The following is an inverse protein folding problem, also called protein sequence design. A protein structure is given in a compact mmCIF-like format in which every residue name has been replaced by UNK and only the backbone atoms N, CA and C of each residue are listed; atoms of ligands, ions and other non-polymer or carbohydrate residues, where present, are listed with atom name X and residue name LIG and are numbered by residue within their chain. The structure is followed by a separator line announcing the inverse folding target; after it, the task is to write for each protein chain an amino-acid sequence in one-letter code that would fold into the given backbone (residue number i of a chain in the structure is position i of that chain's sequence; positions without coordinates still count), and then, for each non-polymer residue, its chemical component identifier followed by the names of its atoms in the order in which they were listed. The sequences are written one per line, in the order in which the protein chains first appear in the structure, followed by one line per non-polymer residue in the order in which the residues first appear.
data_IF_892827104911
#
_entry.id   IF_892827104911
#
_cell.length_a   1.000
_cell.length_b   1.000
_cell.length_c   1.000
_cell.angle_alpha   90.00
_cell.angle_beta   90.00
_cell.angle_gamma   90.00
#
_symmetry.space_group_name_H-M   'P 1'
#
loop_
_entity.id
_entity.type
_entity.pdbx_description
1 polymer ?
#
# COMPACT_ATOMS: atom_id res chain seq x y z
N UNK A 1 13.81 9.32 24.47
CA UNK A 1 14.09 10.47 24.31
C UNK A 1 13.15 11.26 23.09
N UNK A 2 11.58 11.11 23.29
CA UNK A 2 11.15 12.17 21.95
C UNK A 2 11.34 13.42 21.85
N UNK A 3 12.32 13.98 20.83
CA UNK A 3 12.28 15.48 20.85
C UNK A 3 11.23 15.70 20.20
N UNK A 4 9.88 16.27 20.67
CA UNK A 4 9.45 17.05 19.90
C UNK A 4 10.07 18.00 19.85
N UNK A 5 10.18 18.27 18.56
CA UNK A 5 10.55 19.90 18.07
C UNK A 5 9.20 20.59 17.78
N UNK A 6 8.81 21.72 18.24
CA UNK A 6 7.46 22.29 18.67
C UNK A 6 6.57 21.55 17.66
N UNK A 7 4.92 20.34 17.63
CA UNK A 7 4.42 20.68 16.80
C UNK A 7 3.21 22.08 16.35
N UNK A 8 3.20 22.83 15.47
CA UNK A 8 2.71 24.06 15.83
C UNK A 8 1.00 23.39 17.12
N UNK A 9 0.60 23.94 17.87
CA UNK A 9 -0.70 24.17 18.08
C UNK A 9 -1.85 23.68 18.11
N UNK A 10 -1.74 24.33 16.13
CA UNK A 10 -3.35 24.11 15.55
C UNK A 10 -2.91 22.35 15.21
N UNK A 11 -2.08 21.76 14.94
CA UNK A 11 -1.96 20.35 14.74
C UNK A 11 -2.16 19.47 15.72
N UNK A 12 -2.07 19.87 17.18
CA UNK A 12 -2.20 19.24 18.27
C UNK A 12 -3.57 18.13 17.74
N UNK A 13 -4.81 18.85 17.79
CA UNK A 13 -5.68 18.07 17.36
C UNK A 13 -5.79 17.01 16.93
N UNK A 14 -4.98 17.41 15.30
CA UNK A 14 -4.99 15.84 14.33
C UNK A 14 -4.11 14.97 15.09
N UNK A 15 -2.60 15.23 15.69
CA UNK A 15 -2.51 14.29 16.42
C UNK A 15 -2.56 13.38 17.53
N UNK A 16 -3.51 14.72 18.30
CA UNK A 16 -4.40 13.73 19.13
C UNK A 16 -5.39 12.53 18.61
N UNK A 17 -5.98 13.08 17.88
CA UNK A 17 -7.51 12.51 16.86
C UNK A 17 -6.40 11.44 16.10
N UNK A 18 -5.66 11.37 15.76
CA UNK A 18 -5.07 9.98 14.65
C UNK A 18 -3.77 9.45 15.35
N UNK A 19 -3.32 9.72 16.67
CA UNK A 19 -2.09 8.61 16.83
C UNK A 19 -2.19 8.74 18.38
N UNK A 20 -2.26 9.75 19.24
CA UNK A 20 -2.16 9.72 20.47
C UNK A 20 -3.24 9.22 21.39
N UNK A 21 -4.28 9.48 20.83
CA UNK A 21 -5.77 8.59 21.35
C UNK A 21 -5.56 7.45 21.34
N UNK A 22 -5.32 6.87 20.50
CA UNK A 22 -5.51 4.86 20.55
C UNK A 22 -4.30 4.66 21.63
N UNK A 23 -3.53 5.39 21.92
CA UNK A 23 -2.33 4.99 22.86
C UNK A 23 -2.42 4.78 24.36
N UNK A 24 -2.33 4.10 24.69
CA UNK A 24 -1.77 3.61 26.81
C UNK A 24 -0.80 4.56 27.32
N UNK A 25 -0.95 5.33 28.60
CA UNK A 25 -0.06 6.11 29.09
C UNK A 25 0.67 5.53 30.61
N UNK A 26 1.77 5.72 30.72
CA UNK A 26 2.04 5.10 32.19
C UNK A 26 2.88 6.40 32.76
N UNK A 27 2.82 6.56 33.49
CA UNK A 27 3.68 8.08 34.89
C UNK A 27 5.04 7.16 35.81
N UNK A 28 5.97 7.94 35.42
CA UNK A 28 7.08 7.59 35.69
C UNK A 28 7.26 8.15 36.94
N UNK A 29 6.56 8.95 37.81
CA UNK A 29 6.68 9.67 39.60
C UNK A 29 5.99 8.54 40.39
N UNK A 30 5.28 7.77 40.03
CA UNK A 30 4.99 6.38 40.94
C UNK A 30 5.33 5.14 41.00
N UNK A 31 5.38 4.15 41.66
CA UNK A 31 5.97 2.61 41.89
C UNK A 31 4.69 2.08 41.30
N UNK A 32 3.32 2.59 41.22
CA UNK A 32 1.99 2.03 40.72
C UNK A 32 2.54 1.67 39.04
N UNK A 33 2.43 1.20 38.68
CA UNK A 33 2.09 0.95 37.16
C UNK A 33 0.53 1.10 36.70
N UNK A 34 -0.15 2.08 37.03
CA UNK A 34 -1.21 2.31 36.40
C UNK A 34 -1.42 2.47 34.91
N UNK A 35 -2.29 2.87 34.01
CA UNK A 35 -2.68 2.70 32.73
C UNK A 35 -3.77 4.04 32.26
N UNK A 36 -3.13 4.74 31.74
CA UNK A 36 -4.11 5.96 31.51
C UNK A 36 -4.27 6.10 29.90
N UNK A 37 -5.35 7.00 29.79
CA UNK A 37 -5.91 7.07 28.17
C UNK A 37 -5.77 8.78 27.70
N UNK A 38 -5.05 9.61 27.12
CA UNK A 38 -4.86 10.63 26.61
C UNK A 38 -6.18 10.91 26.22
N UNK A 39 -6.41 12.63 27.03
CA UNK A 39 -7.75 13.09 26.55
C UNK A 39 -7.79 14.55 25.74
N UNK A 40 -6.68 15.13 26.37
CA UNK A 40 -6.26 16.09 25.42
C UNK A 40 -5.02 17.11 25.95
N UNK A 41 -4.61 18.25 25.28
CA UNK A 41 -3.50 18.76 26.16
C UNK A 41 -4.01 20.32 26.57
N UNK A 42 -3.70 21.08 27.96
CA UNK A 42 -3.78 21.72 28.54
C UNK A 42 -2.61 22.88 28.28
N UNK A 43 -2.91 24.33 28.67
CA UNK A 43 -1.73 25.45 28.64
C UNK A 43 -0.53 24.77 29.40
N UNK A 44 0.48 25.14 29.03
CA UNK A 44 2.14 25.46 29.80
C UNK A 44 1.84 24.98 31.22
N UNK A 45 2.82 24.30 31.63
CA UNK A 45 2.49 23.46 32.96
C UNK A 45 3.26 24.85 33.98
N UNK A 46 3.68 25.81 33.35
CA UNK A 46 4.04 26.88 34.35
C UNK A 46 2.84 28.08 34.84
N UNK A 47 1.91 27.83 33.88
CA UNK A 47 0.98 28.44 33.62
C UNK A 47 -0.78 28.02 33.93
N UNK A 48 -0.09 26.42 34.32
CA UNK A 48 -1.67 25.47 34.15
C UNK A 48 -1.79 25.42 35.80
N UNK A 49 -2.96 25.87 36.48
CA UNK A 49 -3.34 25.94 37.53
C UNK A 49 -4.50 24.86 38.28
N UNK A 50 -4.32 24.06 39.24
CA UNK A 50 -4.80 23.24 40.13
C UNK A 50 -5.29 24.24 41.15
N UNK A 51 -7.25 23.56 41.76
CA UNK A 51 -7.35 24.03 43.38
C UNK A 51 -6.80 22.78 43.87
N UNK A 52 -5.64 23.28 44.82
CA UNK A 52 -5.13 22.71 46.07
C UNK A 52 -6.04 22.06 47.10
N UNK A 53 -6.89 22.97 47.49
CA UNK A 53 -7.91 22.88 48.71
C UNK A 53 -9.21 24.32 48.25
N UNK A 54 -10.18 23.56 47.84
CA UNK A 54 -11.20 24.87 47.36
C UNK A 54 -10.94 26.76 47.10
N UNK A 55 -9.88 26.84 46.99
CA UNK A 55 -9.89 28.26 46.72
C UNK A 55 -8.46 28.35 46.34
N UNK A 56 -7.42 27.77 47.17
CA UNK A 56 -5.86 27.88 46.82
C UNK A 56 -5.31 27.02 45.12
N UNK A 57 -4.90 28.22 44.26
CA UNK A 57 -4.55 27.86 42.94
C UNK A 57 -3.13 27.42 43.01
N UNK A 58 -2.37 26.12 42.64
CA UNK A 58 -1.34 26.54 42.73
C UNK A 58 -0.80 25.67 40.98
N UNK A 59 0.44 26.57 40.68
CA UNK A 59 0.58 26.06 39.19
C UNK A 59 0.99 24.02 38.79
N UNK A 60 1.80 23.58 38.24
CA UNK A 60 1.60 22.34 38.00
C UNK A 60 3.53 22.44 38.65
N UNK A 61 4.00 23.56 38.23
CA UNK A 61 5.23 23.14 38.75
C UNK A 61 5.55 23.60 39.80
N UNK A 62 5.01 24.13 40.71
CA UNK A 62 4.69 24.73 42.13
C UNK A 62 4.37 23.34 42.54
N UNK A 63 3.37 22.36 42.01
CA UNK A 63 2.65 21.32 42.94
C UNK A 63 3.63 20.26 42.68
N UNK A 64 4.43 19.83 42.10
CA UNK A 64 5.35 19.18 41.46
C UNK A 64 6.88 19.47 42.55
N UNK A 65 7.34 20.90 42.19
CA UNK A 65 8.27 21.07 43.34
C UNK A 65 7.52 21.02 45.13
N UNK A 66 6.78 21.19 45.21
CA UNK A 66 6.40 21.31 46.88
C UNK A 66 6.05 19.83 47.48
N UNK A 67 5.02 19.38 46.22
CA UNK A 67 4.81 18.00 46.91
C UNK A 67 5.53 16.64 46.59
N UNK A 68 6.29 16.61 45.77
CA UNK A 68 7.34 15.52 45.10
C UNK A 68 8.32 16.11 44.84
N UNK A 69 9.50 17.34 45.48
CA UNK A 69 10.94 18.03 45.69
C UNK A 69 10.77 17.54 44.01
N UNK A 70 10.30 17.56 43.13
CA UNK A 70 10.68 17.67 41.68
C UNK A 70 10.95 18.74 41.32
N UNK A 71 11.85 19.07 40.04
CA UNK A 71 12.01 20.35 39.22
C UNK A 71 11.84 20.33 37.94
N UNK A 72 10.69 20.44 37.26
CA UNK A 72 10.60 20.56 36.17
C UNK A 72 11.22 21.24 34.76
N UNK A 73 11.75 20.37 34.25
CA UNK A 73 13.14 21.05 33.52
C UNK A 73 12.31 21.41 31.97
N UNK A 74 10.62 20.91 31.74
CA UNK A 74 10.28 21.81 30.57
C UNK A 74 9.04 22.37 30.69
N UNK A 75 9.20 23.35 31.66
CA UNK A 75 7.98 24.37 32.19
C UNK A 75 6.88 24.98 31.16
N UNK A 76 7.64 25.34 30.16
CA UNK A 76 6.72 25.88 28.90
C UNK A 76 5.86 24.92 27.98
N UNK A 77 6.32 23.95 27.90
CA UNK A 77 5.61 22.64 27.27
C UNK A 77 3.77 22.43 28.41
N UNK A 78 3.10 22.23 27.03
CA UNK A 78 1.73 21.81 27.95
C UNK A 78 1.89 21.01 28.57
N UNK A 79 0.51 20.84 29.09
CA UNK A 79 0.46 19.52 30.36
C UNK A 79 -0.45 18.84 29.53
N UNK A 80 -0.59 17.43 29.91
CA UNK A 80 -1.39 15.93 29.52
C UNK A 80 -2.25 16.01 30.05
N UNK A 81 -3.69 16.07 29.28
CA UNK A 81 -5.08 15.33 30.14
C UNK A 81 -4.83 14.41 30.00
N UNK A 82 -4.88 13.32 31.19
CA UNK A 82 -5.18 11.74 31.18
C UNK A 82 -6.05 11.53 32.11
N UNK A 83 -6.70 10.55 31.44
CA UNK A 83 -8.04 10.06 32.53
C UNK A 83 -7.98 8.53 32.44
N UNK A 84 -8.01 8.10 33.58
CA UNK A 84 -8.93 6.67 33.75
C UNK A 84 -9.91 5.86 33.02
N UNK A 85 -9.76 4.97 32.09
CA UNK A 85 -10.98 4.29 31.38
C UNK A 85 -11.94 3.72 32.05
N UNK A 86 -11.51 3.38 33.42
CA UNK A 86 -12.49 3.16 34.70
C UNK A 86 -13.79 4.12 35.14
N UNK A 87 -12.51 5.14 35.25
CA UNK A 87 -13.12 6.50 35.79
C UNK A 87 -12.83 7.44 34.75
N UNK A 88 -14.10 8.10 34.20
CA UNK A 88 -14.23 9.18 32.94
C UNK A 88 -13.99 10.34 33.43
N UNK A 89 -14.72 10.82 35.01
CA UNK A 89 -15.02 11.77 35.25
C UNK A 89 -13.69 12.51 35.98
N UNK A 90 -13.00 11.51 36.33
CA UNK A 90 -11.74 12.00 36.79
C UNK A 90 -10.52 12.39 35.79
N UNK A 91 -10.07 13.55 35.67
CA UNK A 91 -9.08 13.77 35.01
C UNK A 91 -7.71 14.34 35.41
N UNK A 92 -6.58 13.65 34.82
CA UNK A 92 -5.50 13.72 35.59
C UNK A 92 -4.17 14.62 34.35
N UNK A 93 -4.12 15.95 35.13
CA UNK A 93 -3.35 17.24 34.10
C UNK A 93 -1.69 16.74 34.64
N UNK A 94 -1.11 16.30 33.83
CA UNK A 94 0.17 15.79 34.07
C UNK A 94 1.68 16.73 32.97
N UNK A 95 2.94 16.88 33.88
CA UNK A 95 3.79 17.45 32.72
C UNK A 95 4.30 16.28 31.81
N UNK A 96 4.63 16.87 30.52
CA UNK A 96 4.80 15.75 29.46
C UNK A 96 5.77 14.88 30.11
N UNK A 97 6.74 15.69 30.52
CA UNK A 97 7.76 15.06 31.10
C UNK A 97 7.63 14.02 32.08
N UNK A 98 7.07 13.57 32.53
CA UNK A 98 6.31 12.56 33.27
C UNK A 98 5.46 11.16 32.90
N UNK A 99 5.39 11.45 31.72
CA UNK A 99 4.25 10.56 31.08
C UNK A 99 4.74 9.83 29.81
N UNK A 100 4.50 8.67 30.18
CA UNK A 100 5.49 7.59 28.78
C UNK A 100 4.48 6.96 28.58
N UNK A 101 4.84 6.69 26.97
CA UNK A 101 4.04 5.88 26.28
C UNK A 101 4.41 4.24 26.98
N UNK A 102 3.32 3.58 27.13
CA UNK A 102 3.10 2.64 27.63
C UNK A 102 3.97 1.31 26.69
N UNK A 103 4.47 0.29 27.19
CA UNK A 103 5.78 -0.85 26.12
C UNK A 103 4.66 -1.90 25.59
N UNK A 104 5.02 -2.51 24.56
CA UNK A 104 4.33 -3.36 23.71
C UNK A 104 2.95 -3.28 23.41
N UNK A 105 3.01 -1.93 23.09
CA UNK A 105 1.41 -1.65 22.59
C UNK A 105 1.62 -1.68 20.90
N UNK A 106 0.71 -2.57 20.20
CA UNK A 106 0.76 -2.49 18.42
C UNK A 106 0.24 -1.12 18.53
N UNK A 107 0.92 -1.43 16.90
CA UNK A 107 0.29 0.14 16.34
C UNK A 107 -0.82 -0.03 15.49
N UNK A 108 -2.22 0.08 15.63
CA UNK A 108 -2.88 -0.19 15.08
C UNK A 108 -3.28 0.90 13.83
N UNK A 109 -2.90 1.62 13.75
CA UNK A 109 -2.79 2.79 12.38
C UNK A 109 -2.01 1.85 10.98
N UNK A 110 -2.76 2.46 10.05
CA UNK A 110 -1.70 2.14 8.87
C UNK A 110 -0.47 2.83 8.93
N UNK A 111 0.51 2.30 8.22
CA UNK A 111 1.57 3.19 8.32
C UNK A 111 1.66 3.32 6.70
N UNK A 112 2.95 4.67 6.73
CA UNK A 112 2.95 5.27 5.69
C UNK A 112 3.98 4.31 5.05
N UNK A 113 4.01 4.71 3.67
CA UNK A 113 4.68 4.04 2.58
C UNK A 113 6.31 3.93 2.67
N UNK A 114 6.61 4.85 3.07
CA UNK A 114 8.20 4.82 3.41
C UNK A 114 8.16 4.05 4.86
N UNK A 115 7.44 3.98 6.18
CA UNK A 115 7.60 2.60 6.97
C UNK A 115 7.16 1.22 6.88
N UNK A 116 6.31 1.32 5.24
CA UNK A 116 6.11 -0.13 5.21
C UNK A 116 7.15 -0.55 4.36
N UNK A 117 7.88 0.21 3.53
CA UNK A 117 9.60 -0.08 3.32
C UNK A 117 10.43 -0.52 4.05
N UNK A 118 10.54 0.38 5.29
CA UNK A 118 11.48 0.21 5.89
C UNK A 118 10.81 -1.06 6.58
N UNK A 119 9.74 -1.40 7.47
CA UNK A 119 9.12 -2.83 8.19
C UNK A 119 9.52 -3.75 7.39
N UNK A 120 9.51 -4.09 5.76
CA UNK A 120 9.54 -4.82 5.02
C UNK A 120 11.09 -4.73 5.07
N UNK A 121 12.39 -4.26 4.72
CA UNK A 121 13.48 -4.36 4.23
C UNK A 121 14.11 -4.89 6.16
N UNK A 122 13.65 -4.25 6.81
CA UNK A 122 13.51 -4.93 8.35
C UNK A 122 12.97 -6.98 8.62
N UNK A 123 12.03 -7.02 7.95
CA UNK A 123 11.37 -8.28 7.77
C UNK A 123 11.66 -8.97 6.77
N UNK A 124 12.31 -8.60 5.78
CA UNK A 124 12.67 -10.25 5.16
C UNK A 124 14.00 -11.08 5.29
N UNK A 125 13.63 -11.61 5.09
CA UNK A 125 14.59 -12.40 6.10
C UNK A 125 15.02 -13.90 5.08
N UNK A 126 16.71 -14.63 4.74
CA UNK A 126 16.54 -15.70 4.02
C UNK A 126 16.24 -16.78 4.21
N UNK A 127 15.44 -17.68 3.54
CA UNK A 127 14.99 -19.25 4.33
C UNK A 127 15.69 -19.58 5.64
N UNK A 128 17.59 -19.56 5.34
CA UNK A 128 17.93 -20.43 6.07
C UNK A 128 18.07 -19.96 7.45
N UNK A 129 17.76 -17.96 7.43
CA UNK A 129 18.27 -17.65 8.07
C UNK A 129 16.83 -17.61 9.14
N UNK A 130 15.84 -17.56 8.51
CA UNK A 130 14.32 -17.64 8.87
C UNK A 130 14.10 -19.20 9.86
N UNK A 131 14.78 -19.75 9.54
CA UNK A 131 14.97 -21.41 9.79
C UNK A 131 15.31 -21.38 11.06
N UNK A 132 16.65 -21.13 11.59
CA UNK A 132 17.32 -20.55 12.59
C UNK A 132 16.61 -19.92 13.60
N UNK A 133 16.20 -18.86 13.04
CA UNK A 133 15.44 -18.14 13.97
C UNK A 133 14.56 -18.85 14.60
N UNK A 134 12.89 -19.67 13.87
CA UNK A 134 12.46 -20.80 14.34
C UNK A 134 12.70 -21.46 15.25
N UNK A 135 14.16 -22.61 14.95
CA UNK A 135 14.84 -23.15 16.32
C UNK A 135 15.22 -22.33 17.14
N UNK A 136 15.81 -20.96 17.23
CA UNK A 136 15.99 -20.38 18.56
C UNK A 136 14.76 -19.91 18.87
N UNK A 137 14.00 -19.84 18.61
CA UNK A 137 12.50 -19.01 19.65
C UNK A 137 12.01 -20.90 20.03
N UNK A 138 12.12 -21.98 19.38
CA UNK A 138 11.40 -22.80 20.09
C UNK A 138 12.22 -22.94 21.00
N UNK A 139 13.57 -23.26 21.18
CA UNK A 139 14.50 -23.65 22.07
C UNK A 139 14.33 -22.39 23.61
N UNK A 140 14.36 -21.23 23.10
CA UNK A 140 14.37 -20.25 24.31
C UNK A 140 12.84 -20.39 25.33
N UNK A 141 11.61 -20.98 24.24
CA UNK A 141 10.38 -21.56 24.51
C UNK A 141 10.44 -22.40 25.75
N UNK A 142 11.65 -23.74 25.22
CA UNK A 142 11.34 -25.19 26.43
C UNK A 142 10.36 -25.94 26.44
N UNK A 143 9.64 -25.89 25.06
CA UNK A 143 8.28 -26.55 25.08
C UNK A 143 8.26 -28.53 25.99
N UNK A 144 9.65 -28.97 25.86
CA UNK A 144 9.89 -30.08 26.64
C UNK A 144 9.48 -30.17 28.09
N UNK A 145 9.60 -29.02 28.75
CA UNK A 145 9.55 -28.52 29.98
C UNK A 145 8.26 -27.48 30.38
N UNK A 146 7.49 -27.64 29.17
CA UNK A 146 6.24 -27.08 29.62
C UNK A 146 5.05 -27.95 30.46
N UNK A 147 5.00 -27.56 31.64
CA UNK A 147 4.00 -28.23 32.82
C UNK A 147 2.93 -28.19 31.97
N UNK A 148 1.76 -27.35 30.96
CA UNK A 148 0.81 -27.53 30.96
C UNK A 148 0.45 -28.92 29.56
N UNK A 149 1.88 -28.68 28.92
CA UNK A 149 1.68 -29.65 27.78
C UNK A 149 1.81 -31.14 28.37
N UNK A 150 2.52 -31.26 29.35
CA UNK A 150 2.57 -32.34 29.96
C UNK A 150 1.48 -32.99 30.99
N UNK A 151 0.84 -32.45 31.31
CA UNK A 151 -0.55 -32.19 31.71
C UNK A 151 -1.67 -32.73 30.88
N UNK A 152 -1.78 -32.45 29.55
CA UNK A 152 -2.54 -32.56 28.22
C UNK A 152 -1.95 -33.94 27.73
N UNK A 153 -0.59 -34.40 28.42
CA UNK A 153 -0.24 -35.59 27.25
C UNK A 153 0.29 -35.18 26.26
N UNK A 154 0.77 -34.36 25.71
CA UNK A 154 1.26 -33.54 24.57
C UNK A 154 2.93 -33.23 24.75
N UNK A 155 3.50 -33.85 23.22
CA UNK A 155 4.81 -33.49 23.28
C UNK A 155 5.34 -33.12 22.02
N UNK A 156 5.93 -32.04 22.03
CA UNK A 156 6.14 -31.11 20.39
C UNK A 156 7.95 -31.45 20.32
N UNK A 157 8.08 -31.76 19.34
CA UNK A 157 9.38 -32.09 18.54
C UNK A 157 9.60 -30.60 17.69
N UNK A 158 11.03 -30.58 18.77
CA UNK A 158 11.66 -29.65 18.88
C UNK A 158 12.83 -29.62 18.00
N UNK A 159 13.44 -30.39 17.47
CA UNK A 159 14.59 -31.06 17.12
C UNK A 159 14.66 -31.23 15.59
N UNK A 160 13.99 -32.06 15.34
CA UNK A 160 13.32 -32.30 13.82
C UNK A 160 11.91 -30.88 13.29
N UNK A 161 12.56 -30.61 12.01
CA UNK A 161 10.93 -29.59 11.48
C UNK A 161 10.29 -31.10 10.08
N UNK A 162 9.15 -31.03 10.24
CA UNK A 162 8.04 -32.01 9.47
C UNK A 162 8.45 -31.78 7.98
N UNK A 163 9.40 -33.06 7.62
CA UNK A 163 9.75 -33.29 5.94
C UNK A 163 8.48 -33.95 5.14
N UNK A 164 8.59 -33.70 4.29
CA UNK A 164 7.15 -33.35 2.84
C UNK A 164 8.17 -33.71 1.94
N UNK A 165 7.36 -34.56 1.51
CA UNK A 165 7.87 -34.74 -0.10
C UNK A 165 7.14 -33.53 -1.21
N UNK A 166 8.24 -33.14 -1.64
CA UNK A 166 8.11 -32.25 -2.36
C UNK A 166 7.96 -32.70 -4.03
N UNK A 167 6.68 -31.86 -5.23
CA UNK A 167 7.26 -32.09 -6.61
C UNK A 167 7.61 -30.85 -7.01
N UNK A 168 8.36 -30.47 -8.24
CA UNK A 168 8.38 -29.70 -8.69
C UNK A 168 7.73 -29.79 -10.55
N UNK A 169 6.83 -28.92 -10.60
CA UNK A 169 5.87 -28.92 -11.46
C UNK A 169 6.73 -28.35 -12.97
N UNK A 170 6.82 -28.73 -14.02
CA UNK A 170 7.22 -28.37 -15.48
C UNK A 170 6.39 -26.66 -15.81
N UNK A 171 7.12 -25.75 -15.71
CA UNK A 171 6.92 -24.13 -16.34
C UNK A 171 5.91 -24.88 -17.42
N UNK A 172 5.13 -23.31 -17.43
CA UNK A 172 4.19 -23.48 -18.84
C UNK A 172 4.85 -22.91 -20.18
N UNK A 173 4.35 -22.66 -20.67
CA UNK A 173 4.72 -22.68 -22.33
C UNK A 173 4.43 -21.22 -22.31
N UNK A 174 5.49 -20.25 -22.72
CA UNK A 174 4.76 -18.34 -22.46
C UNK A 174 5.39 -18.17 -24.02
N UNK A 175 3.80 -17.46 -24.52
CA UNK A 175 4.08 -17.42 -26.05
C UNK A 175 3.95 -15.96 -26.68
N UNK A 176 4.86 -15.58 -27.36
CA UNK A 176 5.34 -14.23 -27.89
C UNK A 176 5.34 -14.32 -29.43
N UNK A 177 4.87 -13.11 -29.85
CA UNK A 177 5.38 -12.97 -31.45
C UNK A 177 6.46 -12.80 -32.17
N UNK A 178 6.68 -13.59 -33.09
CA UNK A 178 8.44 -13.15 -33.55
C UNK A 178 8.77 -11.77 -33.64
N UNK A 179 9.96 -11.56 -32.82
CA UNK A 179 9.92 -9.86 -33.80
C UNK A 179 11.01 -9.97 -34.71
N UNK A 180 11.35 -11.25 -35.69
CA UNK A 180 13.02 -11.13 -36.83
C UNK A 180 11.52 -11.14 -37.73
N UNK A 181 10.85 -11.18 -38.14
CA UNK A 181 9.50 -11.02 -39.75
C UNK A 181 9.49 -12.23 -40.34
N UNK A 182 9.75 -13.39 -39.50
CA UNK A 182 9.27 -15.12 -39.33
C UNK A 182 7.66 -14.35 -38.99
N UNK A 183 6.63 -15.24 -39.49
CA UNK A 183 4.85 -14.75 -39.25
C UNK A 183 4.99 -16.02 -38.33
N UNK A 184 4.89 -15.67 -37.35
CA UNK A 184 4.81 -16.86 -36.06
C UNK A 184 4.50 -16.53 -34.90
N UNK A 185 4.60 -17.83 -33.73
CA UNK A 185 4.45 -17.37 -32.38
C UNK A 185 6.53 -18.03 -32.16
N UNK A 186 6.58 -17.40 -30.88
CA UNK A 186 7.91 -18.17 -30.32
C UNK A 186 7.71 -18.07 -28.78
N UNK A 187 7.99 -19.61 -28.68
CA UNK A 187 7.67 -19.87 -26.95
C UNK A 187 9.35 -19.69 -26.38
N UNK A 188 8.94 -18.38 -25.45
CA UNK A 188 10.01 -18.26 -24.27
C UNK A 188 10.23 -19.29 -23.01
N UNK A 189 11.50 -19.41 -22.78
CA UNK A 189 12.09 -20.29 -21.89
C UNK A 189 12.05 -19.78 -20.53
N UNK A 190 11.49 -20.31 -19.66
CA UNK A 190 11.17 -20.44 -18.26
C UNK A 190 12.01 -20.67 -17.65
N UNK A 191 12.57 -20.11 -16.42
CA UNK A 191 13.70 -20.44 -15.78
C UNK A 191 13.39 -19.99 -14.00
N UNK A 192 13.07 -21.17 -13.70
CA UNK A 192 12.93 -20.58 -11.96
C UNK A 192 11.65 -19.65 -11.69
N UNK A 193 10.37 -19.40 -12.40
CA UNK A 193 9.31 -18.74 -12.51
C UNK A 193 9.50 -17.16 -13.40
N UNK A 194 11.07 -16.93 -14.50
CA UNK A 194 11.25 -15.68 -14.86
C UNK A 194 11.59 -16.20 -16.18
N UNK A 195 11.45 -15.19 -16.89
CA UNK A 195 11.29 -15.21 -18.38
C UNK A 195 11.93 -13.95 -18.78
N UNK A 196 12.59 -13.29 -19.98
CA UNK A 196 13.09 -12.25 -20.81
C UNK A 196 11.85 -11.83 -21.46
N UNK A 197 11.30 -10.70 -21.88
CA UNK A 197 10.82 -10.42 -23.02
C UNK A 197 11.51 -9.77 -24.24
N UNK A 198 11.65 -10.67 -25.30
CA UNK A 198 12.71 -10.24 -26.25
C UNK A 198 12.33 -10.75 -27.17
N UNK A 199 10.72 -10.67 -27.63
CA UNK A 199 9.49 -11.05 -28.31
C UNK A 199 8.68 -9.50 -28.26
N UNK A 200 8.16 -9.60 -29.29
CA UNK A 200 6.87 -8.51 -29.64
C UNK A 200 5.31 -8.97 -29.27
N UNK A 201 4.46 -8.02 -28.75
CA UNK A 201 3.28 -8.61 -27.85
C UNK A 201 2.28 -9.13 -28.89
N UNK A 202 1.62 -10.36 -28.33
CA UNK A 202 0.97 -11.02 -29.24
C UNK A 202 -0.34 -10.02 -29.82
N UNK A 203 -1.18 -8.99 -29.05
CA UNK A 203 -2.03 -8.03 -29.77
C UNK A 203 -1.47 -6.33 -29.02
N UNK A 204 -1.30 -5.70 -30.14
CA UNK A 204 -1.12 -4.23 -29.71
C UNK A 204 -2.31 -3.48 -29.53
N UNK A 205 -1.51 -2.01 -29.11
CA UNK A 205 -2.81 -1.02 -29.85
C UNK A 205 -2.29 -0.13 -30.55
N UNK A 206 -2.74 1.09 -31.05
CA UNK A 206 -2.51 2.18 -31.51
C UNK A 206 -2.88 3.18 -30.39
N UNK A 207 -1.94 4.61 -30.21
CA UNK A 207 -2.53 5.75 -29.36
C UNK A 207 -2.20 6.79 -29.98
N UNK A 208 -3.02 7.13 -30.64
CA UNK A 208 -3.04 8.37 -31.37
C UNK A 208 -2.27 9.71 -30.30
N UNK A 209 -2.82 10.11 -29.42
CA UNK A 209 -2.45 11.32 -28.55
C UNK A 209 -1.91 10.88 -27.07
N UNK A 210 -1.40 11.64 -26.52
CA UNK A 210 -0.55 11.27 -25.36
C UNK A 210 -0.29 12.26 -24.42
N UNK A 211 -0.13 12.58 -23.33
CA UNK A 211 0.66 13.66 -23.07
C UNK A 211 1.83 13.07 -21.24
N UNK A 212 2.72 13.79 -21.74
CA UNK A 212 3.21 13.57 -19.73
C UNK A 212 3.64 14.74 -18.98
N UNK A 213 2.96 14.77 -17.93
CA UNK A 213 2.51 15.96 -17.21
C UNK A 213 3.56 15.49 -15.75
N UNK A 214 4.33 16.67 -15.37
CA UNK A 214 5.53 16.54 -14.59
C UNK A 214 4.54 17.39 -13.51
N UNK A 215 4.19 16.49 -12.26
CA UNK A 215 3.67 17.21 -11.45
C UNK A 215 5.24 17.63 -10.28
N UNK A 216 5.18 18.99 -9.57
CA UNK A 216 5.95 19.21 -8.47
C UNK A 216 5.40 20.10 -7.73
N UNK A 217 5.86 20.63 -6.25
CA UNK A 217 5.65 21.58 -5.53
C UNK A 217 5.92 22.80 -6.24
N UNK A 218 7.14 23.18 -6.44
CA UNK A 218 8.16 23.78 -6.79
C UNK A 218 7.64 23.87 -8.39
N UNK A 219 8.07 25.00 -9.17
CA UNK A 219 8.21 25.14 -10.53
C UNK A 219 9.61 24.14 -10.77
N UNK A 220 9.51 23.67 -12.18
CA UNK A 220 10.57 22.77 -12.33
C UNK A 220 11.98 22.98 -12.72
N UNK A 221 12.61 22.55 -12.23
CA UNK A 221 14.58 22.96 -12.71
C UNK A 221 15.02 22.77 -14.24
N UNK A 222 15.61 23.27 -14.40
CA UNK A 222 15.98 22.55 -16.08
C UNK A 222 16.38 21.09 -15.89
N UNK A 223 17.02 20.84 -15.25
CA UNK A 223 17.43 19.50 -14.97
C UNK A 223 16.01 18.27 -15.23
N UNK A 224 14.96 18.64 -14.10
CA UNK A 224 13.69 18.29 -13.93
C UNK A 224 13.19 17.95 -15.74
N UNK A 225 12.80 18.80 -16.36
CA UNK A 225 11.80 19.65 -17.69
C UNK A 225 13.07 18.37 -18.54
N UNK A 226 14.68 18.77 -18.79
CA UNK A 226 15.84 17.82 -19.20
C UNK A 226 14.97 16.25 -19.40
N UNK A 227 15.22 15.84 -17.94
CA UNK A 227 14.59 14.17 -17.49
C UNK A 227 13.23 13.91 -18.21
N UNK A 228 12.26 14.85 -17.90
CA UNK A 228 11.32 14.26 -18.45
C UNK A 228 10.84 14.16 -19.95
N UNK A 229 11.37 14.83 -20.63
CA UNK A 229 11.54 14.87 -21.76
C UNK A 229 12.33 13.61 -22.46
N UNK A 230 13.65 13.42 -22.06
CA UNK A 230 14.13 12.46 -22.36
C UNK A 230 13.84 11.00 -22.06
N UNK A 231 13.11 11.47 -20.94
CA UNK A 231 11.92 10.24 -20.51
C UNK A 231 11.01 9.86 -21.36
N UNK A 232 10.22 10.70 -21.72
CA UNK A 232 9.33 10.84 -23.05
C UNK A 232 9.44 10.02 -24.35
N UNK A 233 10.75 10.89 -24.48
CA UNK A 233 11.70 10.10 -26.00
C UNK A 233 11.58 8.66 -25.66
N UNK A 234 12.25 8.01 -24.50
CA UNK A 234 12.63 6.62 -24.71
C UNK A 234 11.21 5.63 -24.40
N UNK A 235 10.62 6.01 -24.19
CA UNK A 235 9.39 5.54 -23.66
C UNK A 235 8.41 5.49 -24.87
N UNK A 236 8.64 6.30 -26.08
CA UNK A 236 8.39 6.27 -27.20
C UNK A 236 9.22 5.40 -28.04
N UNK A 237 10.23 5.45 -28.02
CA UNK A 237 11.02 4.56 -28.66
C UNK A 237 10.65 3.13 -28.09
N UNK A 238 11.10 2.78 -27.17
CA UNK A 238 10.31 1.76 -26.27
C UNK A 238 9.25 0.98 -27.00
N UNK A 239 8.03 1.60 -26.73
CA UNK A 239 6.92 1.41 -27.51
C UNK A 239 7.11 0.55 -28.65
N UNK A 240 7.36 1.62 -29.74
CA UNK A 240 7.21 1.11 -31.31
C UNK A 240 8.20 -0.14 -31.57
N UNK A 241 9.42 -0.42 -30.45
CA UNK A 241 9.76 -1.66 -30.33
C UNK A 241 9.22 -2.59 -30.20
N UNK A 242 7.90 -2.49 -29.64
CA UNK A 242 7.41 -3.71 -29.18
C UNK A 242 5.68 -3.25 -29.69
N UNK A 243 6.35 -2.91 -31.14
CA UNK A 243 4.66 -2.62 -32.03
C UNK A 243 3.40 -1.87 -31.07
N UNK A 244 3.62 -0.76 -30.58
CA UNK A 244 2.85 0.02 -29.94
C UNK A 244 2.86 1.25 -30.59
N UNK A 245 1.81 1.58 -31.47
CA UNK A 245 2.37 2.82 -32.34
C UNK A 245 1.68 4.13 -31.70
N UNK A 246 2.62 4.82 -31.75
CA UNK A 246 2.86 6.34 -31.05
C UNK A 246 2.42 7.30 -32.09
N UNK A 247 1.05 7.99 -32.48
CA UNK A 247 1.43 8.47 -33.92
C UNK A 247 1.69 10.09 -33.70
N UNK A 248 1.72 10.75 -32.31
CA UNK A 248 2.22 11.67 -31.81
C UNK A 248 3.90 12.03 -31.01
N UNK A 249 4.02 13.01 -31.15
CA UNK A 249 5.26 13.35 -29.64
C UNK A 249 4.29 13.51 -28.72
N UNK A 250 4.93 13.71 -27.95
CA UNK A 250 3.95 13.42 -26.62
C UNK A 250 4.18 15.07 -26.36
N UNK A 251 2.89 15.73 -25.78
CA UNK A 251 2.93 16.78 -25.05
C UNK A 251 3.17 17.28 -23.84
N UNK A 252 4.46 17.56 -23.45
CA UNK A 252 5.07 17.69 -22.04
C UNK A 252 4.93 18.55 -21.47
N UNK A 253 3.98 19.10 -19.96
CA UNK A 253 3.28 19.76 -19.40
C UNK A 253 3.56 19.68 -18.15
N UNK A 254 3.64 21.03 -17.35
CA UNK A 254 4.08 21.35 -16.06
C UNK A 254 2.83 21.57 -15.00
N UNK A 255 2.73 21.32 -13.84
CA UNK A 255 1.76 21.43 -13.02
C UNK A 255 1.96 21.09 -11.30
N UNK A 256 1.56 22.13 -10.61
CA UNK A 256 1.79 22.35 -10.03
C UNK A 256 0.91 21.21 -8.94
N UNK A 257 1.84 20.84 -7.71
CA UNK A 257 1.22 19.57 -6.74
C UNK A 257 0.01 20.05 -6.39
N UNK A 258 -1.17 20.29 -6.73
CA UNK A 258 -2.27 20.98 -6.35
C UNK A 258 -3.65 20.33 -7.13
N UNK A 259 -4.17 19.25 -5.97
CA UNK A 259 -5.18 18.41 -6.57
C UNK A 259 -6.77 19.73 -7.59
N UNK A 260 -6.92 20.43 -7.44
CA UNK A 260 -7.63 21.39 -8.66
C UNK A 260 -6.94 21.87 -9.79
N UNK A 261 -5.21 22.25 -9.83
CA UNK A 261 -4.77 22.34 -11.30
C UNK A 261 -4.36 20.96 -11.97
N UNK A 262 -4.39 19.73 -11.18
CA UNK A 262 -4.37 18.24 -11.63
C UNK A 262 -6.02 18.30 -12.40
N UNK A 263 -6.99 18.49 -11.59
CA UNK A 263 -7.99 18.01 -12.36
C UNK A 263 -8.07 18.62 -13.20
N UNK A 264 -8.03 20.17 -13.32
CA UNK A 264 -7.95 21.18 -14.42
C UNK A 264 -7.28 20.32 -15.60
N UNK A 265 -6.14 20.38 -15.55
CA UNK A 265 -5.14 19.43 -16.86
C UNK A 265 -6.38 18.38 -17.40
N UNK A 266 -6.33 17.70 -16.14
CA UNK A 266 -6.76 16.00 -17.06
C UNK A 266 -7.84 16.53 -17.72
N UNK A 267 -9.10 18.02 -17.31
CA UNK A 267 -10.18 17.74 -18.19
C UNK A 267 -10.24 18.30 -19.19
N UNK A 268 -8.87 19.75 -19.46
CA UNK A 268 -8.30 19.79 -20.49
C UNK A 268 -7.95 18.88 -21.55
N UNK A 269 -6.85 17.50 -21.24
CA UNK A 269 -6.45 16.92 -21.80
C UNK A 269 -7.93 15.76 -22.46
N UNK A 270 -8.88 15.91 -21.82
CA UNK A 270 -9.60 14.92 -21.55
C UNK A 270 -10.84 15.91 -22.76
N UNK A 271 -10.78 16.90 -22.91
CA UNK A 271 -11.46 17.96 -23.79
C UNK A 271 -11.09 17.80 -25.41
N UNK A 272 -9.73 17.45 -25.23
CA UNK A 272 -8.68 17.42 -26.77
C UNK A 272 -8.57 16.18 -26.89
N UNK A 273 -9.40 15.56 -26.32
CA UNK A 273 -9.22 14.23 -26.89
C UNK A 273 -7.87 13.29 -26.73
N UNK A 274 -6.76 13.23 -25.79
CA UNK A 274 -5.98 12.50 -25.17
C UNK A 274 -6.68 11.26 -24.99
N UNK A 275 -6.04 10.71 -24.98
CA UNK A 275 -5.52 9.20 -24.94
C UNK A 275 -5.03 8.38 -23.48
N UNK A 276 -4.01 8.73 -23.68
CA UNK A 276 -3.03 8.30 -21.97
C UNK A 276 -2.60 9.54 -22.00
N UNK A 277 -2.32 9.91 -20.37
CA UNK A 277 -1.35 10.90 -19.74
C UNK A 277 -0.71 10.10 -18.91
N UNK A 278 0.32 10.03 -18.92
CA UNK A 278 1.75 10.09 -18.09
C UNK A 278 2.05 11.22 -16.91
N UNK A 279 1.92 10.70 -16.22
CA UNK A 279 2.33 11.13 -14.79
C UNK A 279 3.59 11.46 -14.03
N UNK A 280 3.99 12.42 -14.39
CA UNK A 280 5.89 12.03 -13.52
C UNK A 280 5.51 12.86 -12.29
N UNK A 281 5.75 12.17 -11.39
CA UNK A 281 5.77 13.21 -9.52
C UNK A 281 6.71 13.19 -8.80
N UNK A 282 7.40 13.76 -8.59
CA UNK A 282 8.86 14.42 -8.25
C UNK A 282 8.49 14.15 -6.62
N UNK A 283 7.81 14.41 -6.24
CA UNK A 283 7.49 13.61 -4.52
C UNK A 283 6.58 12.59 -4.52
N UNK A 284 6.79 12.22 -3.50
CA UNK A 284 5.32 10.82 -3.10
C UNK A 284 4.57 11.56 -2.75
N UNK A 285 3.09 11.85 -3.29
CA UNK A 285 2.23 11.96 -2.38
C UNK A 285 1.10 11.07 -2.61
N UNK A 286 0.63 10.50 -1.81
CA UNK A 286 -0.14 9.18 -1.83
C UNK A 286 -1.78 10.13 -2.49
N UNK A 287 -2.10 11.53 -1.61
CA UNK A 287 -3.33 12.08 -2.02
C UNK A 287 -3.47 12.07 -3.26
N UNK A 288 -2.12 13.22 -4.00
CA UNK A 288 -1.98 13.66 -5.25
C UNK A 288 -2.50 11.95 -6.32
N UNK A 289 -1.29 10.76 -5.92
CA UNK A 289 -1.70 9.66 -6.54
C UNK A 289 -3.16 8.92 -6.64
N UNK A 290 -3.80 8.92 -5.57
CA UNK A 290 -5.11 8.21 -5.32
C UNK A 290 -6.22 9.40 -6.08
N UNK A 291 -6.27 10.61 -6.45
CA UNK A 291 -6.80 11.65 -6.71
C UNK A 291 -6.54 11.47 -8.52
N UNK A 292 -5.50 11.49 -9.23
CA UNK A 292 -4.93 11.15 -10.43
C UNK A 292 -6.11 9.63 -10.72
N UNK A 293 -5.53 8.63 -9.99
CA UNK A 293 -6.85 7.40 -10.15
C UNK A 293 -7.86 7.35 -10.16
N UNK A 294 -8.36 8.02 -8.89
CA UNK A 294 -10.02 8.21 -8.80
C UNK A 294 -10.57 9.15 -9.96
N UNK A 295 -9.98 10.35 -10.43
CA UNK A 295 -10.62 10.91 -11.34
C UNK A 295 -10.46 10.72 -13.15
N UNK A 296 -8.93 9.99 -12.92
CA UNK A 296 -8.60 9.30 -14.30
C UNK A 296 -10.23 7.88 -15.13
N UNK A 297 -9.72 6.90 -13.83
CA UNK A 297 -10.42 5.18 -13.87
C UNK A 297 -11.63 5.70 -13.77
N UNK A 298 -12.08 6.24 -12.66
CA UNK A 298 -13.93 6.10 -12.38
C UNK A 298 -14.72 7.59 -13.54
N UNK A 299 -14.02 8.67 -12.75
CA UNK A 299 -14.37 10.23 -13.07
C UNK A 299 -15.09 10.10 -15.12
N UNK A 300 -13.31 9.89 -15.29
CA UNK A 300 -13.09 10.56 -16.82
C UNK A 300 -13.35 9.56 -17.63
N UNK A 301 -12.56 8.14 -17.33
CA UNK A 301 -12.38 7.13 -18.25
C UNK A 301 -11.05 7.00 -19.29
N UNK A 302 -10.20 8.10 -18.38
CA UNK A 302 -8.86 7.88 -19.29
C UNK A 302 -7.92 6.95 -18.59
N UNK A 303 -6.95 6.35 -19.60
CA UNK A 303 -5.46 5.93 -19.42
C UNK A 303 -4.82 6.73 -18.49
N UNK A 304 -4.73 6.62 -17.05
CA UNK A 304 -3.48 6.83 -16.74
C UNK A 304 -2.37 6.46 -16.30
N UNK A 305 -0.64 6.72 -16.29
CA UNK A 305 -0.04 6.11 -15.92
C UNK A 305 1.00 7.01 -14.87
N UNK A 306 1.11 6.73 -13.41
CA UNK A 306 2.01 7.34 -12.66
C UNK A 306 3.63 6.76 -12.70
N UNK A 307 4.57 7.50 -12.23
CA UNK A 307 6.26 7.41 -12.59
C UNK A 307 6.59 8.74 -11.41
N UNK A 308 7.45 8.06 -10.53
CA UNK A 308 7.89 8.81 -9.40
C UNK A 308 9.14 9.19 -10.22
N UNK A 309 9.59 10.19 -9.62
CA UNK A 309 10.66 11.34 -10.86
C UNK A 309 12.01 10.40 -10.15
N UNK A 310 11.73 10.31 -9.22
CA UNK A 310 13.34 9.82 -8.52
C UNK A 310 13.89 8.05 -9.08
N UNK A 311 12.73 7.75 -9.39
CA UNK A 311 13.25 6.48 -10.62
C UNK A 311 13.70 6.90 -11.85
N UNK A 312 13.49 7.71 -12.18
CA UNK A 312 14.08 8.63 -13.80
C UNK A 312 15.81 8.86 -13.62
N UNK A 313 16.38 9.39 -11.72
CA UNK A 313 17.49 9.48 -11.25
C UNK A 313 18.24 8.17 -11.21
N UNK A 314 17.36 7.21 -9.92
CA UNK A 314 17.93 5.79 -9.74
C UNK A 314 18.72 4.93 -10.77
N UNK A 315 18.06 5.09 -11.89
CA UNK A 315 18.30 4.10 -12.68
C UNK A 315 19.40 4.31 -13.90
N UNK A 316 20.26 5.16 -13.08
CA UNK A 316 21.20 5.57 -14.19
C UNK A 316 22.01 4.52 -14.89
N UNK A 317 22.17 3.33 -14.74
CA UNK A 317 22.66 2.26 -15.26
C UNK A 317 21.73 2.19 -16.93
N UNK A 318 21.73 2.33 -17.62
CA UNK A 318 21.07 2.19 -19.12
C UNK A 318 20.45 1.05 -19.44
N UNK A 319 20.94 -0.26 -18.92
CA UNK A 319 20.00 -1.70 -18.71
C UNK A 319 19.02 -1.93 -17.80
N UNK A 320 19.51 -0.94 -16.67
CA UNK A 320 17.80 -0.44 -15.42
C UNK A 320 17.19 -0.11 -16.10
N UNK A 321 17.14 0.97 -16.60
CA UNK A 321 16.59 1.77 -17.17
C UNK A 321 15.24 0.96 -18.72
N UNK A 322 16.09 0.74 -19.13
CA UNK A 322 15.70 -0.36 -20.07
C UNK A 322 14.60 -1.40 -19.59
N UNK A 323 15.14 -1.89 -18.62
CA UNK A 323 14.01 -3.12 -17.79
C UNK A 323 12.96 -2.22 -17.42
N UNK A 324 13.42 -0.97 -16.75
CA UNK A 324 11.74 -0.70 -16.12
C UNK A 324 10.59 0.45 -16.86
N UNK A 325 11.67 0.73 -18.30
CA UNK A 325 10.64 1.32 -19.28
C UNK A 325 9.91 -0.33 -19.99
N UNK A 326 10.36 -1.41 -20.30
CA UNK A 326 10.06 -2.65 -20.26
C UNK A 326 8.89 -2.49 -19.52
N UNK A 327 8.48 -3.04 -18.51
CA UNK A 327 7.61 -2.88 -17.52
C UNK A 327 6.58 -2.03 -17.07
N UNK A 328 7.25 -0.56 -17.84
CA UNK A 328 6.29 0.35 -18.10
C UNK A 328 5.04 0.13 -19.44
N UNK A 329 5.71 -0.23 -20.73
CA UNK A 329 5.51 -0.77 -21.85
C UNK A 329 4.20 -1.98 -21.27
N UNK A 330 4.65 -2.86 -21.05
CA UNK A 330 4.13 -4.11 -20.63
C UNK A 330 2.67 -3.58 -19.73
N UNK A 331 2.66 -2.74 -18.75
CA UNK A 331 1.53 -1.86 -18.04
C UNK A 331 0.58 -1.29 -19.46
N UNK A 332 1.17 -0.78 -20.19
CA UNK A 332 0.08 0.22 -20.92
C UNK A 332 -0.52 -0.78 -22.15
N UNK A 333 0.48 -1.90 -22.62
CA UNK A 333 -0.70 -2.64 -23.78
C UNK A 333 -1.53 -3.30 -22.89
N UNK A 334 -1.43 -3.60 -21.28
CA UNK A 334 -2.49 -4.46 -20.53
C UNK A 334 -3.71 -3.24 -20.33
N UNK A 335 -3.46 -2.40 -20.19
CA UNK A 335 -4.73 -0.94 -19.98
C UNK A 335 -4.90 -1.17 -21.24
N UNK A 336 -4.55 -1.23 -22.26
CA UNK A 336 -4.91 -0.80 -23.72
C UNK A 336 -5.78 -1.67 -23.91
N UNK A 337 -6.15 -2.60 -23.78
CA UNK A 337 -6.53 -3.60 -24.65
C UNK A 337 -5.92 -4.72 -25.06
N UNK A 338 -4.52 -4.27 -25.11
CA UNK A 338 -3.44 -5.65 -25.80
C UNK A 338 -3.62 -6.16 -24.78
N UNK A 339 -2.57 -7.50 -25.91
CA UNK A 339 -2.09 -8.72 -25.38
C UNK A 339 -0.84 -9.36 -25.20
N UNK A 340 -0.39 -9.16 -24.25
CA UNK A 340 1.35 -8.87 -24.06
C UNK A 340 1.64 -10.32 -24.47
N UNK A 341 1.28 -11.15 -24.42
CA UNK A 341 1.96 -12.75 -24.24
C UNK A 341 0.45 -13.97 -23.92
N UNK A 342 0.64 -15.05 -24.36
CA UNK A 342 -0.06 -16.65 -24.77
C UNK A 342 0.36 -17.38 -23.34
N UNK A 343 -0.31 -17.87 -22.77
CA UNK A 343 0.35 -19.27 -22.03
C UNK A 343 -0.28 -20.54 -22.42
N UNK A 344 0.61 -21.48 -22.60
CA UNK A 344 -0.11 -22.86 -22.84
C UNK A 344 -0.67 -23.31 -21.72
N UNK A 345 -2.34 -22.87 -21.33
CA UNK A 345 -2.68 -24.01 -20.29
C UNK A 345 -3.00 -25.41 -20.49
N UNK A 346 -3.13 -25.89 -21.81
CA UNK A 346 -3.97 -26.66 -22.12
C UNK A 346 -3.67 -28.16 -21.69
N UNK A 347 -2.11 -28.39 -21.47
CA UNK A 347 -1.88 -30.15 -20.83
C UNK A 347 -2.09 -29.74 -19.50
N UNK A 348 -2.81 -29.25 -18.71
CA UNK A 348 -2.93 -29.04 -17.28
C UNK A 348 -4.52 -28.74 -17.22
N UNK A 349 -5.52 -28.57 -17.87
CA UNK A 349 -6.92 -28.06 -17.91
C UNK A 349 -7.69 -29.34 -18.90
N UNK A 350 -6.76 -30.25 -19.57
CA UNK A 350 -7.37 -30.99 -20.11
C UNK A 350 -8.57 -32.64 -18.97
N UNK A 351 -9.67 -31.99 -18.63
CA UNK A 351 -10.28 -32.60 -18.19
C UNK A 351 -11.14 -33.47 -19.04
N UNK A 352 -11.14 -35.16 -18.86
CA UNK A 352 -11.79 -36.41 -19.78
C UNK A 352 -13.26 -35.60 -19.25
N UNK A 353 -13.64 -35.23 -18.36
CA UNK A 353 -15.16 -34.16 -18.16
C UNK A 353 -15.88 -32.82 -18.80
N UNK A 354 -14.86 -32.40 -19.42
CA UNK A 354 -14.86 -30.84 -20.31
C UNK A 354 -15.60 -31.46 -21.17
N UNK A 355 -16.82 -30.60 -21.85
CA UNK A 355 -17.58 -31.02 -23.18
C UNK A 355 -17.15 -30.07 -23.67
N UNK A 356 -16.30 -29.05 -23.33
CA UNK A 356 -15.21 -27.82 -24.74
C UNK A 356 -14.33 -27.80 -23.86
N UNK A 357 -13.22 -27.28 -24.58
CA UNK A 357 -12.04 -27.14 -23.65
C UNK A 357 -11.98 -25.60 -23.58
N UNK A 358 -13.09 -24.83 -23.53
CA UNK A 358 -13.14 -23.63 -23.17
C UNK A 358 -13.79 -23.38 -21.63
N UNK A 359 -12.77 -22.69 -21.19
CA UNK A 359 -12.37 -22.49 -19.40
C UNK A 359 -12.85 -20.65 -19.35
N UNK A 360 -13.36 -20.52 -17.81
CA UNK A 360 -13.33 -19.09 -17.39
C UNK A 360 -12.79 -19.63 -16.40
N UNK A 361 -12.07 -17.98 -16.26
CA UNK A 361 -11.18 -18.10 -14.44
C UNK A 361 -11.92 -17.05 -14.17
N UNK A 362 -12.03 -17.56 -12.69
CA UNK A 362 -12.59 -16.24 -11.78
C UNK A 362 -11.28 -15.85 -10.41
N UNK A 363 -11.07 -14.79 -10.52
CA UNK A 363 -10.23 -14.50 -9.11
C UNK A 363 -11.66 -13.45 -8.45
N UNK A 364 -11.51 -14.27 -6.84
CA UNK A 364 -12.34 -12.79 -6.03
C UNK A 364 -11.47 -12.88 -4.33
N UNK A 365 -11.07 -12.10 -4.51
CA UNK A 365 -10.66 -11.11 -3.03
C UNK A 365 -11.78 -10.14 -2.29
N UNK A 366 -11.41 -10.57 -0.52
CA UNK A 366 -11.71 -8.88 0.00
C UNK A 366 -11.19 -8.75 1.03
N UNK A 367 -11.02 -7.21 0.74
CA UNK A 367 -9.65 -6.75 1.48
C UNK A 367 -10.62 -5.67 2.54
N UNK A 368 -10.33 -6.31 3.74
CA UNK A 368 -11.16 -5.29 4.71
C UNK A 368 -10.35 -4.25 5.30
N UNK A 369 -10.73 -3.07 5.83
CA UNK A 369 -9.77 -2.48 6.63
C UNK A 369 -10.05 -2.64 8.04
N UNK A 370 -9.33 -2.73 8.23
CA UNK A 370 -9.23 -3.20 10.19
C UNK A 370 -8.73 -2.30 11.10
N UNK A 371 -9.30 -0.83 10.95
CA UNK A 371 -9.08 0.02 12.18
C UNK A 371 -10.35 0.79 11.93
N UNK A 372 -11.53 0.58 11.37
CA UNK A 372 -12.58 1.16 11.43
C UNK A 372 -14.43 0.18 11.24
N UNK A 373 -15.54 0.19 12.62
CA UNK A 373 -16.37 -0.35 11.79
C UNK A 373 -17.61 0.34 11.14
N UNK A 374 -17.37 1.52 10.96
CA UNK A 374 -17.71 2.34 10.10
C UNK A 374 -17.17 2.07 8.25
N UNK A 375 -16.59 1.55 7.65
CA UNK A 375 -15.83 2.02 6.35
C UNK A 375 -15.67 0.30 6.12
N UNK A 376 -16.82 0.53 4.87
CA UNK A 376 -16.97 -0.57 3.95
C UNK A 376 -15.96 -1.47 3.45
N UNK A 377 -15.76 -3.11 3.28
CA UNK A 377 -15.53 -4.10 2.96
C UNK A 377 -15.01 -4.06 1.11
N UNK A 378 -14.01 -4.10 0.54
CA UNK A 378 -13.95 -3.29 -0.21
C UNK A 378 -13.70 -5.26 -1.40
N UNK A 379 -14.88 -5.66 -2.35
CA UNK A 379 -14.99 -7.22 -2.49
C UNK A 379 -14.24 -6.54 -3.98
N UNK A 380 -13.64 -7.36 -4.58
CA UNK A 380 -13.20 -7.32 -6.25
C UNK A 380 -13.65 -8.97 -6.74
N UNK A 381 -14.02 -8.95 -7.84
CA UNK A 381 -14.39 -9.93 -8.41
C UNK A 381 -13.98 -10.14 -9.93
N UNK A 382 -12.83 -10.59 -10.28
CA UNK A 382 -12.60 -10.67 -11.85
C UNK A 382 -12.70 -12.07 -12.73
N UNK A 383 -12.89 -11.71 -13.69
CA UNK A 383 -12.94 -12.92 -14.50
C UNK A 383 -12.26 -12.67 -16.05
N UNK A 384 -11.79 -14.06 -16.48
CA UNK A 384 -11.41 -14.25 -17.86
C UNK A 384 -12.42 -13.43 -18.71
N UNK A 385 -11.95 -12.57 -19.87
CA UNK A 385 -13.09 -12.10 -21.14
C UNK A 385 -13.12 -12.97 -22.15
N UNK A 386 -12.07 -13.79 -22.12
CA UNK A 386 -12.63 -14.74 -23.39
C UNK A 386 -11.16 -16.33 -22.96
N UNK A 387 -11.48 -17.06 -24.29
CA UNK A 387 -11.05 -18.12 -24.16
C UNK A 387 -9.28 -18.24 -24.08
N UNK A 388 -8.82 -17.00 -24.00
CA UNK A 388 -6.82 -17.10 -24.22
C UNK A 388 -6.59 -16.86 -22.53
N UNK A 389 -7.99 -16.38 -21.82
CA UNK A 389 -7.67 -16.03 -20.59
C UNK A 389 -6.44 -14.91 -20.08
N UNK A 390 -5.89 -14.34 -20.88
CA UNK A 390 -5.07 -12.90 -20.70
C UNK A 390 -5.35 -11.96 -20.58
N UNK A 391 -6.93 -11.77 -20.80
CA UNK A 391 -7.34 -10.63 -20.74
C UNK A 391 -9.12 -10.60 -19.13
N UNK A 392 -8.67 -9.90 -18.57
CA UNK A 392 -9.81 -9.91 -17.29
C UNK A 392 -11.03 -8.26 -17.07
N UNK A 393 -12.31 -9.06 -17.45
CA UNK A 393 -13.11 -7.75 -16.54
C UNK A 393 -13.18 -7.89 -15.31
N UNK A 394 -13.32 -6.62 -14.42
CA UNK A 394 -13.59 -6.76 -13.10
C UNK A 394 -14.86 -6.39 -12.81
N UNK A 395 -15.26 -6.02 -11.56
CA UNK A 395 -15.90 -5.84 -10.52
C UNK A 395 -15.88 -5.39 -8.88
N UNK A 396 -16.07 -4.02 -8.97
CA UNK A 396 -15.39 -3.87 -7.08
C UNK A 396 -16.59 -3.41 -6.50
N UNK A 397 -16.84 -3.61 -5.27
CA UNK A 397 -18.13 -3.34 -4.78
C UNK A 397 -17.48 -3.18 -3.11
N UNK A 398 -18.78 -2.35 -2.62
CA UNK A 398 -18.29 -1.84 -0.83
C UNK A 398 -19.18 -2.55 0.20
N UNK A 399 -19.33 -3.35 0.50
CA UNK A 399 -20.01 -4.66 1.72
C UNK A 399 -19.61 -3.90 3.22
N UNK A 400 -20.67 -3.61 3.60
CA UNK A 400 -20.78 -3.01 5.25
C UNK A 400 -20.86 -4.12 6.02
N UNK A 401 -20.01 -4.09 6.86
CA UNK A 401 -20.16 -4.85 8.05
C UNK A 401 -21.79 -4.50 8.69
N UNK A 402 -22.88 -5.87 9.18
CA UNK A 402 -23.70 -6.17 9.90
C UNK A 402 -23.34 -5.58 11.03
N UNK A 403 -23.98 -5.54 12.01
CA UNK A 403 -23.31 -5.17 13.67
C UNK A 403 -23.10 -6.13 14.16
N UNK A 404 -22.08 -5.75 14.93
CA UNK A 404 -21.46 -6.86 15.73
C UNK A 404 -19.97 -7.64 14.82
N UNK A 405 -20.18 -7.82 13.28
CA UNK A 405 -19.03 -8.49 12.88
C UNK A 405 -18.16 -7.54 12.09
N UNK A 406 -16.67 -8.06 12.56
CA UNK A 406 -15.89 -7.06 11.68
C UNK A 406 -14.71 -7.56 10.83
N UNK A 407 -15.61 -8.64 10.35
CA UNK A 407 -15.25 -9.22 8.64
C UNK A 407 -16.21 -10.10 8.00
N UNK A 408 -16.16 -10.37 6.93
CA UNK A 408 -16.98 -11.04 5.62
C UNK A 408 -16.55 -11.89 5.20
N UNK A 409 -16.65 -13.62 5.61
CA UNK A 409 -15.99 -14.51 4.52
C UNK A 409 -16.97 -14.74 3.46
N UNK A 410 -17.94 -14.25 3.10
CA UNK A 410 -19.25 -14.40 2.67
C UNK A 410 -19.35 -12.77 1.63
N UNK A 411 -19.12 -13.22 0.44
CA UNK A 411 -19.65 -12.08 -0.84
C UNK A 411 -21.42 -12.10 -0.66
N UNK A 412 -21.96 -10.58 -0.09
CA UNK A 412 -23.26 -10.31 -0.78
C UNK A 412 -23.41 -10.66 -2.26
N UNK A 413 -24.32 -10.81 -2.71
CA UNK A 413 -25.02 -11.11 -4.34
C UNK A 413 -23.09 -11.55 -5.10
N UNK A 414 -22.94 -12.68 -5.18
CA UNK A 414 -21.79 -13.00 -5.71
C UNK A 414 -22.25 -13.26 -6.90
N UNK A 415 -23.24 -14.13 -6.66
CA UNK A 415 -24.14 -14.68 -8.21
C UNK A 415 -24.41 -13.61 -9.23
N UNK A 416 -25.10 -12.21 -8.66
CA UNK A 416 -24.95 -11.61 -10.22
C UNK A 416 -23.54 -10.73 -10.74
N UNK A 417 -22.70 -10.44 -9.86
CA UNK A 417 -21.83 -10.05 -10.03
C UNK A 417 -20.89 -11.29 -11.24
N UNK A 418 -21.09 -12.42 -10.86
CA UNK A 418 -20.84 -13.73 -11.85
C UNK A 418 -21.13 -13.54 -13.23
N UNK A 419 -22.88 -13.33 -12.66
CA UNK A 419 -23.67 -13.61 -14.22
C UNK A 419 -23.29 -12.45 -15.02
N UNK A 420 -22.92 -11.48 -14.48
CA UNK A 420 -22.35 -10.08 -15.29
C UNK A 420 -21.23 -10.33 -16.16
N UNK A 421 -20.04 -11.24 -15.60
CA UNK A 421 -18.74 -11.40 -16.28
C UNK A 421 -19.22 -11.97 -16.93
N UNK A 422 -20.02 -13.67 -16.70
CA UNK A 422 -20.13 -14.60 -17.70
C UNK A 422 -20.89 -13.75 -19.27
N UNK A 423 -21.95 -12.80 -19.27
CA UNK A 423 -22.21 -12.16 -19.83
C UNK A 423 -21.11 -11.62 -20.95
N UNK A 424 -20.19 -11.62 -19.64
CA UNK A 424 -19.16 -10.23 -21.04
C UNK A 424 -18.19 -11.59 -21.77
N UNK A 425 -17.87 -12.31 -21.42
CA UNK A 425 -17.36 -13.98 -21.61
C UNK A 425 -18.08 -14.43 -22.66
N UNK A 426 -18.64 -14.00 -22.83
CA UNK A 426 -20.45 -14.92 -23.97
C UNK A 426 -20.56 -13.93 -24.78
N UNK A 427 -19.71 -12.46 -24.76
CA UNK A 427 -19.84 -11.86 -26.35
C UNK A 427 -18.50 -11.76 -27.05
N UNK A 428 -17.41 -12.58 -26.40
CA UNK A 428 -16.20 -12.38 -26.75
C UNK A 428 -15.74 -14.51 -27.34
#
# INVERSE_FOLDING_TARGET
MFYVVGIPSKDHPLLIRKILKSLWFVISYTEKARRYRLKSFGRPANEHKYTKNESEQITVVDFFRDTWNYRLCYTHLPVVELYDPDDKNQSYFLPMELVNVDEGQPNLQPLTSEQNAKATNKTVVHPDECYRMIRRVTDERRFKQDPYLEKFGLTVDVDEMLMLPARILPPPKIIYKSSHGAQGDVIERVQIGKWWLNNRFDKTCEIRTWAVVLVSEREPDNRQIRLTRDFAQRISQAMSKYDIRFNSSPIEKFDAAVPQTILARMNELKMQEYEVIIYILDQVDDEIYHLIKYFGNIKIGMVTQCIRFDQLVSNSDPREMDMYIQNLVEKFNARLRGVNQLVSLMPALISPLARSNIFMFFGIDCTHITCSHVRPSIVAVVGSKDSTNTQYAARILQQFPQKEKIAFAIINDLHKYVVELIRVFSNH
#
